data_IF_808831646522
#
_entry.id   IF_808831646522
#
_cell.length_a   1.000
_cell.length_b   1.000
_cell.length_c   1.000
_cell.angle_alpha   90.00
_cell.angle_beta   90.00
_cell.angle_gamma   90.00
#
_symmetry.space_group_name_H-M   'P 1'
#
loop_
_entity.id
_entity.type
_entity.pdbx_description
1 polymer ?
#
# COMPACT_ATOMS: atom_id res chain seq x y z
N UNK A 1 -11.15 -2.69 15.94
CA UNK A 1 -10.31 -3.89 14.94
C UNK A 1 -11.08 -4.02 13.93
N UNK A 2 -10.15 -4.05 12.68
CA UNK A 2 -10.85 -4.50 11.40
C UNK A 2 -11.01 -6.12 11.14
N UNK A 3 -12.43 -6.52 10.47
CA UNK A 3 -12.71 -7.72 10.66
C UNK A 3 -12.78 -8.06 9.27
N UNK A 4 -12.95 -9.66 8.97
CA UNK A 4 -13.48 -10.32 7.33
C UNK A 4 -13.64 -11.32 8.26
N UNK A 5 -14.39 -12.16 7.25
CA UNK A 5 -15.24 -13.38 8.05
C UNK A 5 -14.18 -14.28 8.69
N UNK A 6 -13.46 -14.71 8.37
CA UNK A 6 -12.25 -15.28 9.12
C UNK A 6 -11.34 -14.83 9.78
N UNK A 7 -11.16 -13.64 10.17
CA UNK A 7 -9.84 -12.84 10.95
C UNK A 7 -10.66 -11.72 11.33
N UNK A 8 -10.15 -10.96 13.02
CA UNK A 8 -10.01 -9.58 13.41
C UNK A 8 -8.73 -9.50 13.34
N UNK A 9 -8.01 -8.40 12.81
CA UNK A 9 -7.25 -7.66 12.54
C UNK A 9 -6.71 -6.57 12.79
N UNK A 10 -5.14 -5.90 13.32
CA UNK A 10 -4.66 -4.48 13.53
C UNK A 10 -3.48 -4.47 12.36
N UNK A 11 -3.36 -5.25 10.99
CA UNK A 11 -2.13 -4.95 10.19
C UNK A 11 -2.00 -4.16 9.34
N UNK A 12 -0.84 -3.48 9.75
CA UNK A 12 -0.67 -2.02 8.88
C UNK A 12 0.80 -2.36 8.16
N UNK A 13 0.84 -1.73 6.79
CA UNK A 13 2.70 -2.02 6.26
C UNK A 13 2.84 -0.98 5.94
N UNK A 14 4.44 -0.46 6.06
CA UNK A 14 5.13 0.52 5.46
C UNK A 14 6.03 -0.01 4.37
N UNK A 15 5.65 0.11 2.82
CA UNK A 15 6.03 -0.39 1.66
C UNK A 15 6.73 0.90 1.03
N UNK A 16 7.71 1.27 0.54
CA UNK A 16 8.63 1.96 -0.01
C UNK A 16 9.18 1.10 -1.18
N UNK A 17 9.03 2.04 -2.40
CA UNK A 17 10.21 1.80 -3.43
C UNK A 17 10.20 2.93 -4.29
N UNK A 18 11.37 2.77 -5.30
CA UNK A 18 12.13 3.88 -6.06
C UNK A 18 11.59 3.39 -7.28
N UNK A 19 11.76 4.78 -8.53
CA UNK A 19 11.68 4.81 -9.34
C UNK A 19 12.62 4.47 -10.25
N UNK A 20 12.79 3.53 -11.43
CA UNK A 20 13.75 3.07 -11.89
C UNK A 20 14.50 4.05 -12.80
N UNK A 21 15.91 3.95 -12.49
CA UNK A 21 16.83 4.95 -13.40
C UNK A 21 17.12 6.15 -12.34
N UNK A 22 15.76 6.37 -11.37
CA UNK A 22 16.02 7.88 -10.45
C UNK A 22 15.26 9.16 -11.57
N UNK A 23 14.31 8.45 -12.06
CA UNK A 23 13.26 8.88 -13.34
C UNK A 23 12.66 10.74 -12.76
N UNK A 24 12.62 11.51 -13.48
CA UNK A 24 12.42 12.62 -12.77
C UNK A 24 10.51 12.99 -13.09
N UNK A 25 9.76 11.88 -13.18
CA UNK A 25 8.62 12.01 -13.93
C UNK A 25 8.13 12.54 -12.13
N UNK A 26 8.04 11.76 -11.04
CA UNK A 26 7.57 11.81 -9.61
C UNK A 26 7.47 13.12 -9.28
N UNK A 27 7.33 14.43 -10.02
CA UNK A 27 7.34 15.63 -9.81
C UNK A 27 6.03 16.31 -10.22
N UNK A 28 5.20 17.31 -9.40
CA UNK A 28 4.51 18.37 -10.12
C UNK A 28 3.13 17.00 -10.70
N UNK A 29 2.56 17.42 -11.81
CA UNK A 29 1.84 16.62 -12.36
C UNK A 29 1.64 15.35 -12.38
N UNK A 30 2.64 14.44 -12.89
CA UNK A 30 3.34 13.41 -13.01
C UNK A 30 3.26 12.73 -11.03
N UNK A 31 3.17 13.08 -10.17
CA UNK A 31 3.06 12.80 -8.51
C UNK A 31 1.80 12.74 -8.39
N UNK A 32 1.08 13.54 -9.28
CA UNK A 32 -0.40 13.87 -9.03
C UNK A 32 -0.86 12.52 -9.25
N UNK A 33 -0.72 12.05 -10.29
CA UNK A 33 -1.56 11.45 -11.47
C UNK A 33 -0.88 9.77 -10.76
N UNK A 34 0.22 9.85 -10.10
CA UNK A 34 0.78 8.91 -9.55
C UNK A 34 -0.42 8.39 -8.00
N UNK A 35 -0.47 9.28 -7.28
CA UNK A 35 -1.24 9.58 -6.21
C UNK A 35 -2.60 9.07 -6.50
N UNK A 36 -3.14 9.59 -7.31
CA UNK A 36 -4.47 9.67 -7.60
C UNK A 36 -4.73 7.88 -8.11
N UNK A 37 -3.75 7.13 -8.89
CA UNK A 37 -3.28 5.85 -9.58
C UNK A 37 -3.43 5.06 -8.56
N UNK A 38 -2.51 5.12 -7.41
CA UNK A 38 -2.46 4.25 -5.85
C UNK A 38 -3.93 4.29 -4.83
N UNK A 39 -4.38 5.53 -5.08
CA UNK A 39 -6.07 5.21 -4.33
C UNK A 39 -6.64 4.45 -5.17
N UNK A 40 -7.20 4.78 -6.61
CA UNK A 40 -7.87 3.62 -7.72
C UNK A 40 -7.27 2.33 -6.85
N UNK A 41 -6.05 2.06 -7.16
CA UNK A 41 -5.35 0.32 -7.14
C UNK A 41 -6.06 -0.03 -5.19
N UNK A 42 -5.97 0.37 -4.29
CA UNK A 42 -6.25 0.59 -3.21
C UNK A 42 -7.88 0.08 -3.02
N UNK A 43 -8.90 1.16 -3.40
CA UNK A 43 -10.20 1.05 -3.72
C UNK A 43 -10.53 -0.40 -4.67
N UNK A 44 -9.60 -0.35 -5.61
CA UNK A 44 -9.90 -1.85 -6.31
C UNK A 44 -9.57 -3.32 -5.81
N UNK A 45 -8.62 -2.94 -5.18
CA UNK A 45 -8.18 -4.47 -4.05
C UNK A 45 -8.75 -4.45 -2.61
N UNK A 46 -9.75 -3.32 -2.06
CA UNK A 46 -10.06 -3.30 -1.00
C UNK A 46 -9.32 -3.35 -0.13
N UNK A 47 -8.36 -2.50 0.03
CA UNK A 47 -7.09 -1.70 1.31
C UNK A 47 -7.24 -0.82 1.10
N UNK A 48 -7.02 -0.56 2.78
CA UNK A 48 -6.99 1.36 3.03
C UNK A 48 -5.40 2.09 2.39
N UNK A 49 -4.74 2.78 1.97
CA UNK A 49 -4.25 3.41 2.44
C UNK A 49 -3.94 4.34 3.63
N UNK A 50 -3.57 4.15 4.55
CA UNK A 50 -3.45 5.26 5.69
C UNK A 50 -2.72 6.69 5.29
N UNK A 51 -1.53 6.36 5.01
CA UNK A 51 -1.14 7.67 4.86
C UNK A 51 0.26 6.99 3.07
N UNK A 52 0.26 8.18 2.74
CA UNK A 52 1.29 8.25 0.77
C UNK A 52 1.72 9.30 0.61
N UNK A 53 2.62 9.07 0.55
CA UNK A 53 3.98 10.07 0.40
C UNK A 53 4.66 9.81 -1.18
N UNK A 54 4.17 10.52 -2.13
CA UNK A 54 5.08 10.44 -3.93
C UNK A 54 6.23 11.27 -3.74
N UNK A 55 7.52 11.18 -3.61
CA UNK A 55 8.42 12.07 -3.49
C UNK A 55 9.19 11.99 -5.04
N UNK A 56 10.20 12.65 -5.65
CA UNK A 56 10.91 12.47 -6.82
C UNK A 56 11.52 10.69 -6.88
N UNK A 57 12.25 10.68 -6.03
CA UNK A 57 12.93 9.47 -6.17
C UNK A 57 12.55 8.16 -5.04
N UNK A 58 11.56 8.33 -4.31
CA UNK A 58 11.03 7.10 -3.58
C UNK A 58 9.27 7.44 -3.97
N UNK A 59 8.79 6.24 -3.33
CA UNK A 59 7.12 6.47 -2.83
C UNK A 59 7.21 5.59 -1.78
N UNK A 60 6.75 6.45 -0.62
CA UNK A 60 6.32 5.90 0.70
C UNK A 60 4.98 5.37 0.85
N UNK A 61 3.93 3.96 1.18
CA UNK A 61 3.02 3.85 1.13
C UNK A 61 2.77 3.13 2.78
N UNK A 62 1.59 3.70 3.13
CA UNK A 62 1.54 3.27 4.91
C UNK A 62 -0.07 2.93 4.24
N UNK A 63 -0.38 1.26 4.56
CA UNK A 63 -1.69 0.44 3.73
C UNK A 63 -2.32 -0.52 5.42
N UNK A 64 -3.57 -0.31 5.29
CA UNK A 64 -3.86 -0.91 6.30
C UNK A 64 -4.40 -2.64 5.65
N UNK A 65 -4.29 -3.64 5.32
CA UNK A 65 -4.50 -4.58 4.50
C UNK A 65 -5.01 -6.01 5.52
N UNK A 66 -6.14 -7.06 4.75
CA UNK A 66 -6.25 -8.64 5.53
C UNK A 66 -5.05 -9.27 5.69
N UNK A 67 -4.60 -10.40 6.63
CA UNK A 67 -3.88 -10.66 7.26
C UNK A 67 -3.48 -11.96 5.47
N UNK A 68 -4.47 -12.27 4.76
CA UNK A 68 -4.46 -12.92 3.64
C UNK A 68 -3.67 -12.30 2.45
N UNK A 69 -3.42 -10.75 2.61
CA UNK A 69 -2.58 -10.72 1.90
C UNK A 69 -1.36 -10.03 2.02
N UNK A 70 -0.37 -10.40 1.58
CA UNK A 70 1.41 -10.79 2.13
C UNK A 70 1.95 -9.47 1.53
N UNK A 71 2.80 -8.69 2.02
CA UNK A 71 3.24 -7.21 1.64
C UNK A 71 4.29 -7.62 0.38
N UNK A 72 4.52 -8.61 0.27
CA UNK A 72 5.03 -9.02 -1.48
C UNK A 72 3.82 -8.94 -2.52
N UNK A 73 2.48 -9.37 -1.94
CA UNK A 73 1.42 -9.01 -2.99
C UNK A 73 1.10 -7.38 -3.14
N UNK A 74 0.89 -6.67 -1.83
CA UNK A 74 0.79 -5.70 -2.35
C UNK A 74 1.61 -4.54 -2.82
N UNK A 75 3.45 -5.23 -2.51
CA UNK A 75 4.37 -4.67 -3.22
C UNK A 75 3.90 -4.30 -5.12
N UNK A 76 4.10 -6.11 -5.49
CA UNK A 76 3.69 -6.23 -6.68
C UNK A 76 2.13 -5.95 -6.91
N UNK A 77 1.25 -5.19 -6.67
CA UNK A 77 0.08 -4.72 -7.06
C UNK A 77 0.20 -3.34 -7.11
N UNK A 78 0.84 -2.32 -6.23
CA UNK A 78 0.77 -0.93 -6.05
C UNK A 78 2.26 -0.65 -7.48
N UNK A 79 2.93 -1.54 -7.46
CA UNK A 79 4.03 -1.00 -7.98
C UNK A 79 3.78 -1.28 -9.40
N UNK A 80 3.50 -3.02 -9.82
CA UNK A 80 2.87 -3.23 -11.40
C UNK A 80 1.54 -2.95 -11.87
N UNK A 81 0.74 -2.29 -11.04
CA UNK A 81 -0.70 -1.86 -11.45
C UNK A 81 -0.61 -0.28 -12.15
N UNK A 82 0.26 0.61 -11.00
CA UNK A 82 0.63 1.77 -11.03
C UNK A 82 1.21 1.98 -12.38
N UNK A 83 2.21 1.53 -12.43
CA UNK A 83 3.38 1.75 -13.89
C UNK A 83 2.31 1.57 -14.94
N UNK A 84 1.82 0.78 -15.44
CA UNK A 84 0.56 0.46 -16.12
C UNK A 84 -0.31 0.98 -16.67
N UNK A 85 -0.97 1.67 -15.74
CA UNK A 85 -2.25 2.47 -15.45
C UNK A 85 -1.18 3.66 -16.21
N UNK A 86 -0.28 4.41 -15.14
CA UNK A 86 0.12 5.49 -15.81
C UNK A 86 0.62 5.84 -16.84
N UNK A 87 0.96 4.71 -17.57
CA UNK A 87 2.08 4.44 -18.88
C UNK A 87 0.90 4.77 -20.05
N UNK A 88 -0.54 3.97 -19.80
CA UNK A 88 -0.96 3.51 -20.52
C UNK A 88 -2.37 4.89 -20.78
N UNK A 89 -2.04 5.81 -19.54
CA UNK A 89 -2.78 7.31 -19.43
C UNK A 89 -2.11 8.59 -20.00
N UNK A 90 -0.94 7.87 -19.97
CA UNK A 90 -0.29 9.39 -19.56
C UNK A 90 0.99 9.71 -20.35
N UNK A 91 1.41 8.83 -21.22
CA UNK A 91 2.81 8.18 -21.73
C UNK A 91 2.97 8.34 -23.39
N UNK A 92 2.70 8.48 -24.12
CA UNK A 92 3.15 8.56 -25.90
C UNK A 92 4.07 8.43 -26.08
N UNK A 93 5.17 8.41 -25.35
CA UNK A 93 6.32 8.00 -25.56
C UNK A 93 7.41 7.40 -25.11
N UNK A 94 8.52 6.82 -25.17
CA UNK A 94 9.19 6.00 -24.33
C UNK A 94 10.24 6.63 -23.10
N UNK A 95 10.13 7.96 -23.53
CA UNK A 95 10.70 8.85 -22.03
C UNK A 95 10.06 9.45 -21.37
N UNK A 96 8.58 9.16 -21.58
CA UNK A 96 7.24 9.51 -20.55
C UNK A 96 7.37 8.23 -19.34
N UNK A 97 7.53 7.19 -20.28
CA UNK A 97 6.91 5.67 -19.09
C UNK A 97 7.81 5.73 -17.56
N UNK A 98 6.85 5.41 -17.07
CA UNK A 98 7.82 5.35 -15.52
C UNK A 98 7.55 3.78 -15.30
N UNK A 99 8.72 3.07 -14.66
CA UNK A 99 8.89 1.92 -14.20
C UNK A 99 9.37 2.13 -12.29
N UNK A 100 9.45 0.79 -12.02
CA UNK A 100 9.53 1.01 -10.98
C UNK A 100 10.74 0.01 -10.51
N UNK A 101 12.04 0.34 -9.73
CA UNK A 101 13.33 -0.88 -9.16
C UNK A 101 12.48 -2.01 -8.84
N UNK A 102 13.17 -3.09 -9.00
CA UNK A 102 12.80 -4.48 -8.63
C UNK A 102 12.62 -4.63 -6.85
N UNK A 103 13.15 -4.35 -6.11
CA UNK A 103 13.02 -3.86 -4.96
C UNK A 103 11.97 -3.13 -4.71
N UNK A 104 11.86 -3.36 -2.78
CA UNK A 104 11.26 -2.67 -2.36
C UNK A 104 11.40 -2.85 -1.07
N UNK A 105 11.12 -1.81 -0.29
CA UNK A 105 11.36 -2.08 1.54
C UNK A 105 9.68 -2.30 2.26
N UNK A 106 9.39 -3.24 3.19
CA UNK A 106 8.44 -3.22 3.50
C UNK A 106 8.90 -3.59 5.09
N UNK A 107 7.79 -2.87 6.36
CA UNK A 107 8.36 -3.19 7.38
C UNK A 107 6.53 -2.96 7.80
N UNK A 108 6.17 -3.08 9.01
CA UNK A 108 5.28 -2.93 9.87
C UNK A 108 5.08 -2.35 11.00
N UNK A 109 3.95 -1.30 10.93
CA UNK A 109 3.55 -0.70 12.07
C UNK A 109 2.50 -0.79 13.06
N UNK A 110 2.74 -1.14 14.20
CA UNK A 110 1.23 -1.28 14.94
C UNK A 110 1.64 -0.40 16.21
N UNK A 111 0.64 0.38 16.64
CA UNK A 111 0.55 0.48 18.18
C UNK A 111 -0.84 -0.18 18.66
N UNK A 112 -0.84 -1.66 19.34
CA UNK A 112 -1.60 -1.94 19.93
C UNK A 112 -1.52 -1.77 21.43
N UNK A 113 -2.59 -1.14 21.82
CA UNK A 113 -2.60 -1.35 23.55
C UNK A 113 -2.97 -2.39 24.33
N UNK A 114 -2.27 -2.42 25.58
CA UNK A 114 -2.64 -3.42 26.19
C UNK A 114 -4.32 -3.81 26.54
N UNK A 115 -5.34 -2.81 26.43
CA UNK A 115 -6.48 -2.65 26.71
C UNK A 115 -7.22 -3.51 25.44
N UNK A 116 -6.40 -3.15 24.07
CA UNK A 116 -6.91 -3.38 22.92
C UNK A 116 -6.92 -5.22 22.97
N UNK A 117 -5.67 -5.59 23.48
CA UNK A 117 -5.31 -7.18 23.46
C UNK A 117 -5.99 -7.59 24.54
N UNK A 118 -6.59 -6.96 25.94
CA UNK A 118 -7.22 -7.52 26.80
C UNK A 118 -9.04 -7.89 26.62
N UNK A 119 -9.17 -6.56 25.77
CA UNK A 119 -10.47 -6.79 25.34
C UNK A 119 -10.79 -8.02 24.33
N UNK A 120 -9.95 -7.91 23.82
CA UNK A 120 -9.66 -9.37 22.28
C UNK A 120 -9.96 -10.76 23.01
N UNK A 121 -8.50 -10.84 24.05
CA UNK A 121 -8.91 -11.85 24.78
C UNK A 121 -10.35 -12.44 25.66
N UNK A 122 -10.81 -10.88 26.10
CA UNK A 122 -12.04 -11.07 27.00
C UNK A 122 -13.41 -11.81 26.08
N UNK A 123 -13.33 -10.76 25.10
CA UNK A 123 -14.67 -11.32 23.62
C UNK A 123 -14.81 -12.92 23.37
N UNK A 124 -13.35 -13.17 23.37
CA UNK A 124 -13.54 -14.62 23.40
C UNK A 124 -13.42 -15.78 24.27
N UNK A 125 -13.42 -15.35 25.61
CA UNK A 125 -14.05 -16.23 26.64
C UNK A 125 -15.53 -16.52 26.52
N UNK A 126 -15.91 -15.64 26.25
CA UNK A 126 -17.48 -15.21 26.37
C UNK A 126 -18.37 -15.94 25.51
N UNK A 127 -17.78 -16.18 24.56
CA UNK A 127 -18.26 -17.02 22.96
C UNK A 127 -18.11 -18.61 23.18
N UNK A 128 -16.97 -18.99 24.09
CA UNK A 128 -17.15 -20.30 24.28
C UNK A 128 -17.46 -20.94 25.64
N UNK A 129 -18.69 -20.33 25.90
CA UNK A 129 -19.75 -20.68 27.50
C UNK A 129 -21.40 -20.83 26.80
#
# INVERSE_FOLDING_TARGET
MKTTRHATYNLNYHIVWLPKYRQSVLKGEGASRVRSILHEIADDKGVEILDLTVQPDHVHLFVSSPPKNEPALLANWFKGISSRKYNHRYADHDGEKIGWARGYYAGTAGHVSSETVENYIQQHKEGDS
#
